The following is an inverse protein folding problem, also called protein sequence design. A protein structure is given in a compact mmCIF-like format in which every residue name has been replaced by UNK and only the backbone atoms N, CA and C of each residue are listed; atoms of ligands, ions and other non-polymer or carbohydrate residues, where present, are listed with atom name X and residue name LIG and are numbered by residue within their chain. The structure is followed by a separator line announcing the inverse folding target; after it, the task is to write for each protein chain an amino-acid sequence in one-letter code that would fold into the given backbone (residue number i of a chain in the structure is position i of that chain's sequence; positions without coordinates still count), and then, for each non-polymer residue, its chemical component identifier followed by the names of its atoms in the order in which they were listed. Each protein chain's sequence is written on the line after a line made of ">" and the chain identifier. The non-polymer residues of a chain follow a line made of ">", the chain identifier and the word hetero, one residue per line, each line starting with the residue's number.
data_IF_277845939352
#
_entry.id   IF_277845939352
#
_cell.length_a   1.000
_cell.length_b   1.000
_cell.length_c   1.000
_cell.angle_alpha   90.00
_cell.angle_beta   90.00
_cell.angle_gamma   90.00
#
_symmetry.space_group_name_H-M   'P 1'
#
loop_
_entity.id
_entity.type
_entity.pdbx_description
1 polymer ?
#
# COMPACT_ATOMS: atom_id res chain seq x y z
N UNK A 1 28.34 21.84 12.73
CA UNK A 1 27.20 22.10 13.47
C UNK A 1 26.02 21.89 12.57
N UNK A 2 24.90 21.41 12.02
CA UNK A 2 23.89 20.74 12.71
C UNK A 2 22.78 21.45 12.78
N UNK A 3 21.71 21.58 11.94
CA UNK A 3 20.31 22.06 11.82
C UNK A 3 19.72 22.10 10.35
N UNK A 4 19.31 21.43 9.95
CA UNK A 4 17.47 21.14 10.64
C UNK A 4 16.82 20.76 9.75
N UNK A 5 16.11 18.93 10.00
CA UNK A 5 14.96 18.82 8.70
C UNK A 5 13.88 19.58 8.73
N UNK A 6 13.32 19.91 7.71
CA UNK A 6 12.12 20.28 7.03
C UNK A 6 11.51 19.22 6.40
N UNK A 7 10.23 18.56 7.06
CA UNK A 7 9.11 18.14 6.95
C UNK A 7 8.34 19.10 6.47
N UNK A 8 7.76 18.61 5.48
CA UNK A 8 6.66 19.26 4.63
C UNK A 8 5.55 18.27 4.58
N UNK A 9 4.41 18.83 4.81
CA UNK A 9 3.04 19.06 4.45
C UNK A 9 2.37 17.66 4.63
N UNK A 10 1.41 17.58 5.52
CA UNK A 10 0.27 16.79 5.38
C UNK A 10 -0.87 16.91 4.28
N UNK A 11 -1.52 16.08 3.90
CA UNK A 11 -3.32 16.10 2.84
C UNK A 11 -3.64 15.47 3.87
N UNK A 12 -4.41 16.58 4.02
CA UNK A 12 -5.91 16.44 4.51
C UNK A 12 -6.87 16.59 3.60
N UNK A 13 -7.25 15.25 2.92
CA UNK A 13 -8.35 15.26 1.76
C UNK A 13 -9.49 14.17 2.76
N UNK A 14 -10.64 15.06 3.09
CA UNK A 14 -11.80 14.68 3.64
C UNK A 14 -12.61 13.63 3.09
N UNK A 15 -12.92 12.73 3.68
CA UNK A 15 -13.90 11.33 2.89
C UNK A 15 -14.71 11.55 4.20
N UNK A 16 -15.91 11.21 3.35
CA UNK A 16 -17.02 10.66 4.57
C UNK A 16 -17.02 10.13 5.84
N UNK A 17 -17.28 10.78 7.10
CA UNK A 17 -16.36 9.92 8.33
C UNK A 17 -17.94 8.69 8.23
N UNK A 18 -18.16 7.66 8.11
CA UNK A 18 -19.01 6.56 8.08
C UNK A 18 -19.13 5.51 8.49
N UNK A 19 -17.30 4.77 8.33
CA UNK A 19 -17.13 3.40 7.91
C UNK A 19 -15.70 3.34 8.20
N UNK A 20 -15.08 4.89 9.21
CA UNK A 20 -13.70 4.37 9.55
C UNK A 20 -13.72 3.67 11.28
N UNK A 21 -14.12 2.49 10.55
CA UNK A 21 -13.82 1.36 12.40
C UNK A 21 -12.78 1.28 11.59
N UNK A 22 -11.58 1.56 12.93
CA UNK A 22 -10.14 1.61 13.30
C UNK A 22 -10.12 0.27 12.46
N UNK A 23 -9.49 0.71 10.85
CA UNK A 23 -8.14 -0.20 10.36
C UNK A 23 -7.00 0.31 10.74
N UNK A 24 -6.57 -0.16 11.84
CA UNK A 24 -5.31 -0.02 11.92
C UNK A 24 -4.45 0.21 10.86
N UNK A 25 -3.77 1.12 10.65
CA UNK A 25 -3.13 1.32 8.78
C UNK A 25 -2.39 -0.14 8.71
N UNK A 26 -2.65 -0.94 7.61
CA UNK A 26 -1.34 -1.71 7.41
C UNK A 26 -0.55 -1.13 6.72
N UNK A 27 1.21 -1.20 7.71
CA UNK A 27 2.17 -0.65 7.39
C UNK A 27 3.04 -1.69 6.86
N UNK A 28 3.68 -1.82 5.59
CA UNK A 28 4.38 -2.69 4.82
C UNK A 28 5.80 -1.45 4.36
N UNK A 29 6.93 -1.51 4.36
CA UNK A 29 8.11 -1.14 4.12
C UNK A 29 8.27 -2.09 2.70
N UNK A 30 7.84 -1.45 0.96
CA UNK A 30 8.69 -1.95 0.44
C UNK A 30 9.78 -1.23 -0.39
N UNK A 31 10.70 -1.85 -0.98
CA UNK A 31 11.70 -1.82 -1.66
C UNK A 31 12.07 -1.94 -3.39
N UNK A 32 12.64 -1.10 -4.00
CA UNK A 32 13.19 -1.28 -5.14
C UNK A 32 14.71 -2.17 -5.80
N UNK A 33 14.56 -2.69 -5.99
CA UNK A 33 15.82 -3.63 -6.06
C UNK A 33 16.12 -3.46 -7.94
N UNK A 34 17.49 -2.70 -7.73
CA UNK A 34 17.67 -2.08 -9.05
C UNK A 34 18.60 -3.06 -10.02
N UNK A 35 18.74 -4.38 -9.05
CA UNK A 35 19.31 -5.62 -9.73
C UNK A 35 18.07 -6.42 -10.21
N UNK A 36 16.73 -6.28 -10.36
CA UNK A 36 15.64 -6.71 -10.87
C UNK A 36 15.28 -6.07 -12.05
N UNK A 37 14.05 -6.57 -12.88
CA UNK A 37 13.13 -6.00 -13.42
C UNK A 37 12.45 -5.39 -12.88
N UNK A 38 12.22 -4.20 -13.58
CA UNK A 38 10.52 -3.47 -13.44
C UNK A 38 9.69 -3.89 -12.88
N UNK A 39 9.40 -5.12 -13.99
CA UNK A 39 8.48 -6.47 -13.73
C UNK A 39 8.29 -6.91 -12.71
N UNK A 40 9.43 -7.75 -12.01
CA UNK A 40 9.73 -8.65 -11.23
C UNK A 40 9.63 -7.23 -9.48
N UNK A 41 10.51 -6.51 -9.93
CA UNK A 41 9.79 -5.25 -8.56
C UNK A 41 8.60 -4.94 -8.47
N UNK A 42 7.45 -5.05 -9.55
CA UNK A 42 6.16 -4.68 -9.00
C UNK A 42 5.46 -6.33 -8.86
N UNK A 43 5.64 -7.30 -9.47
CA UNK A 43 5.15 -8.08 -8.54
C UNK A 43 5.63 -8.27 -7.41
N UNK A 44 6.98 -8.37 -6.84
CA UNK A 44 7.11 -8.20 -5.74
C UNK A 44 6.46 -7.50 -4.68
N UNK A 45 6.01 -6.06 -5.27
CA UNK A 45 5.69 -5.57 -4.48
C UNK A 45 3.78 -5.82 -4.28
N UNK A 46 3.45 -6.42 -5.39
CA UNK A 46 1.89 -6.92 -5.33
C UNK A 46 1.75 -7.94 -4.04
N UNK A 47 2.49 -8.98 -4.54
CA UNK A 47 2.74 -10.47 -3.69
C UNK A 47 2.82 -9.73 -2.10
N UNK A 48 4.14 -9.08 -1.65
CA UNK A 48 4.05 -8.65 -0.54
C UNK A 48 2.88 -7.76 0.22
N UNK A 49 2.65 -6.76 -0.98
CA UNK A 49 0.89 -6.05 -0.18
C UNK A 49 -0.11 -7.36 0.25
N UNK A 50 -0.16 -8.44 -0.95
CA UNK A 50 -1.23 -9.38 -0.56
C UNK A 50 -1.43 -10.20 0.39
N UNK A 51 0.37 -10.77 0.75
CA UNK A 51 0.70 -11.22 1.78
C UNK A 51 -0.06 -10.41 3.11
N UNK A 52 0.70 -9.12 3.37
CA UNK A 52 0.44 -8.29 4.63
C UNK A 52 -1.29 -7.97 4.42
N UNK A 53 -1.56 -7.97 3.60
CA UNK A 53 -3.09 -7.52 4.36
C UNK A 53 -4.20 -9.07 4.27
N UNK A 54 -3.82 -9.78 3.73
CA UNK A 54 -4.41 -11.36 3.89
C UNK A 54 -4.20 -11.65 5.49
N UNK A 55 -2.67 -11.27 6.36
CA UNK A 55 -2.45 -11.32 7.98
C UNK A 55 -2.80 -10.73 8.48
N UNK A 56 -3.32 -9.21 7.92
CA UNK A 56 -3.93 -8.33 8.69
C UNK A 56 -5.74 -8.86 8.92
N UNK A 57 -6.45 -9.56 7.50
CA UNK A 57 -7.29 -9.70 7.41
C UNK A 57 -7.86 -11.16 8.82
N UNK A 58 -7.23 -11.58 8.62
CA UNK A 58 -6.85 -13.16 9.05
C UNK A 58 -6.60 -13.33 11.16
N UNK A 59 -6.06 -11.89 11.21
CA UNK A 59 -6.09 -11.46 12.32
C UNK A 59 -7.66 -10.54 13.04
N UNK A 60 -8.45 -10.54 11.94
CA UNK A 60 -9.58 -9.81 12.26
C UNK A 60 -10.54 -10.56 12.36
N UNK A 61 -11.13 -11.21 13.97
CA UNK A 61 -11.79 -11.86 14.13
C UNK A 61 -13.71 -11.12 13.92
N UNK A 62 -13.80 -10.31 13.35
CA UNK A 62 -14.79 -9.70 13.31
C UNK A 62 -15.58 -9.99 11.37
N UNK A 63 -14.64 -10.37 10.43
CA UNK A 63 -14.96 -10.27 9.14
C UNK A 63 -15.17 -11.68 8.34
N UNK A 64 -16.79 -11.41 8.03
CA UNK A 64 -17.60 -12.60 6.95
C UNK A 64 -16.28 -13.08 6.23
N UNK A 65 -16.43 -14.25 5.14
CA UNK A 65 -15.38 -14.30 4.32
C UNK A 65 -15.15 -13.59 3.15
N UNK A 66 -16.60 -13.12 2.74
CA UNK A 66 -16.72 -12.24 1.68
C UNK A 66 -16.43 -10.78 1.99
N UNK A 67 -16.41 -10.74 2.88
CA UNK A 67 -15.97 -8.97 3.10
C UNK A 67 -14.31 -8.60 3.51
N UNK A 68 -13.89 -10.19 3.72
CA UNK A 68 -12.56 -10.63 4.10
C UNK A 68 -11.95 -10.54 2.76
N UNK A 69 -12.67 -10.99 1.57
CA UNK A 69 -11.79 -10.71 0.35
C UNK A 69 -11.76 -9.17 -0.57
N UNK A 70 -12.87 -8.96 -0.21
CA UNK A 70 -13.59 -7.20 -0.77
C UNK A 70 -11.99 -5.99 -0.20
N UNK A 71 -11.86 -6.59 1.45
CA UNK A 71 -10.92 -6.03 2.26
C UNK A 71 -9.56 -6.15 2.34
N UNK A 72 -9.23 -7.50 1.58
CA UNK A 72 -8.04 -7.25 0.99
C UNK A 72 -7.62 -7.05 -0.12
N UNK A 73 -8.90 -7.41 -1.06
CA UNK A 73 -8.63 -6.28 -2.44
C UNK A 73 -8.25 -5.10 -2.19
N UNK A 74 -9.03 -4.34 -1.38
CA UNK A 74 -9.27 -2.90 -1.41
C UNK A 74 -7.97 -2.61 -0.65
N UNK A 75 -7.37 -3.64 0.61
CA UNK A 75 -6.15 -3.11 1.20
C UNK A 75 -4.60 -3.04 0.10
N UNK A 76 -4.84 -4.52 -0.37
CA UNK A 76 -3.88 -4.54 -1.65
C UNK A 76 -3.62 -2.92 -2.45
N UNK A 77 -4.57 -2.66 -3.05
CA UNK A 77 -4.59 -1.90 -4.42
C UNK A 77 -4.26 -0.73 -3.35
N UNK A 78 -4.87 -0.08 -2.25
CA UNK A 78 -4.18 1.05 -1.23
C UNK A 78 -2.61 0.80 -1.03
N UNK A 79 -1.93 -0.37 -0.59
CA UNK A 79 -0.94 -0.61 -0.52
C UNK A 79 0.01 -0.72 -1.72
N UNK A 80 -0.29 -1.15 -2.71
CA UNK A 80 0.60 -0.85 -4.20
C UNK A 80 0.37 0.55 -4.82
N UNK A 81 -0.78 1.48 -4.41
CA UNK A 81 -0.67 2.52 -4.83
C UNK A 81 0.10 3.22 -4.03
N UNK A 82 0.11 3.47 -2.68
CA UNK A 82 1.07 3.64 -1.60
C UNK A 82 2.73 3.82 -1.46
N UNK A 83 2.64 2.08 -2.22
CA UNK A 83 4.61 1.65 -2.62
C UNK A 83 4.42 2.19 -3.80
N UNK A 84 4.03 2.02 -5.14
CA UNK A 84 4.72 3.09 -6.06
C UNK A 84 4.84 4.26 -6.17
N UNK A 85 3.63 5.22 -5.55
CA UNK A 85 3.75 6.69 -5.19
C UNK A 85 5.19 6.90 -4.42
N UNK A 86 5.31 6.40 -3.12
CA UNK A 86 6.54 6.16 -2.25
C UNK A 86 8.02 5.76 -2.77
N UNK A 87 8.03 4.87 -3.59
CA UNK A 87 9.21 4.26 -4.44
C UNK A 87 9.34 5.44 -5.49
N UNK A 88 8.27 6.26 -6.21
CA UNK A 88 9.01 7.37 -6.76
C UNK A 88 9.73 6.88 -8.17
N UNK A 89 9.37 5.93 -8.49
CA UNK A 89 10.51 5.13 -10.14
C UNK A 89 9.42 5.44 -11.21
N UNK A 90 9.72 6.02 -11.79
CA UNK A 90 8.87 6.46 -13.53
C UNK A 90 8.64 4.70 -13.82
N UNK A 91 9.45 4.23 -14.21
CA UNK A 91 8.69 2.99 -14.78
C UNK A 91 7.87 2.06 -13.81
N UNK A 92 8.01 2.03 -12.84
CA UNK A 92 7.19 1.20 -12.31
C UNK A 92 5.72 2.00 -11.74
N UNK A 93 5.78 3.45 -12.22
CA UNK A 93 4.52 4.10 -12.29
C UNK A 93 3.97 4.25 -12.93
N UNK A 94 4.66 3.91 -14.44
CA UNK A 94 3.63 4.15 -15.35
C UNK A 94 3.20 2.14 -16.30
N UNK A 95 4.17 1.30 -15.02
CA UNK A 95 3.61 -0.14 -15.06
C UNK A 95 2.55 -0.02 -14.03
N UNK A 96 2.30 0.78 -13.49
CA UNK A 96 1.01 0.38 -12.31
C UNK A 96 -0.13 1.13 -12.44
N UNK A 97 0.05 1.92 -13.22
CA UNK A 97 -0.78 3.19 -14.55
C UNK A 97 -1.47 2.40 -15.40
N UNK A 98 -0.99 1.71 -16.29
CA UNK A 98 -1.46 0.74 -17.15
C UNK A 98 -2.13 -0.85 -16.69
N UNK A 99 -1.98 -1.11 -15.56
CA UNK A 99 -2.68 -2.02 -14.74
C UNK A 99 -3.41 -1.90 -13.30
N UNK A 100 -3.57 -0.67 -13.32
CA UNK A 100 -4.78 -0.21 -12.30
C UNK A 100 -6.02 -0.47 -12.73
#
# INVERSE_FOLDING_TARGET
>A
MKTGLVLAFAIALGAPAALAQDATSVKAEFKFESNRTTLDNYESIQSKANAVCRDAARRSDTFTRTDTAETVKNCKAELVDAAVAALGVSELSDMHAGRS
#
